data_IF_499161653645
#
_entry.id   IF_499161653645
#
_cell.length_a   1.000
_cell.length_b   1.000
_cell.length_c   1.000
_cell.angle_alpha   90.00
_cell.angle_beta   90.00
_cell.angle_gamma   90.00
#
_symmetry.space_group_name_H-M   'P 1'
#
loop_
_entity.id
_entity.type
_entity.pdbx_description
1 polymer ?
#
# COMPACT_ATOMS: atom_id res chain seq x y z
N UNK A 1 -52.47 -1.15 -39.10
CA UNK A 1 -51.52 -1.96 -39.35
C UNK A 1 -50.45 -1.29 -39.51
N UNK A 2 -49.43 -1.03 -38.55
CA UNK A 2 -48.36 -1.92 -37.92
C UNK A 2 -47.41 -1.73 -38.78
N UNK A 3 -46.17 -1.58 -38.52
CA UNK A 3 -45.22 -1.97 -36.74
C UNK A 3 -43.78 -0.93 -37.28
N UNK A 4 -44.09 -0.47 -36.01
CA UNK A 4 -42.89 -0.08 -34.92
C UNK A 4 -41.77 -0.76 -34.88
N UNK A 5 -40.61 -0.17 -35.57
CA UNK A 5 -39.21 -0.97 -35.32
C UNK A 5 -38.37 -0.31 -34.10
N UNK A 6 -38.72 -0.52 -33.05
CA UNK A 6 -37.85 -0.77 -32.17
C UNK A 6 -36.73 -1.24 -32.12
N UNK A 7 -35.71 -0.66 -32.32
CA UNK A 7 -34.36 -1.15 -31.45
C UNK A 7 -34.18 -2.25 -30.26
N UNK A 8 -34.24 -3.04 -30.33
CA UNK A 8 -33.97 -3.65 -29.05
C UNK A 8 -32.30 -3.04 -28.66
N UNK A 9 -32.31 -2.94 -27.00
CA UNK A 9 -30.90 -2.39 -26.27
C UNK A 9 -30.08 -3.78 -26.59
N UNK A 10 -28.43 -3.64 -27.02
CA UNK A 10 -28.11 -4.83 -26.93
C UNK A 10 -27.81 -4.96 -25.75
N UNK A 11 -27.94 -6.24 -25.07
CA UNK A 11 -27.09 -6.05 -23.42
C UNK A 11 -25.46 -6.14 -23.44
N UNK A 12 -25.05 -5.67 -23.10
CA UNK A 12 -23.59 -5.65 -22.76
C UNK A 12 -23.19 -6.62 -21.94
N UNK A 13 -22.31 -7.49 -23.11
CA UNK A 13 -22.10 -8.56 -22.75
C UNK A 13 -21.02 -8.57 -21.49
N UNK A 14 -21.03 -8.90 -20.08
CA UNK A 14 -19.91 -9.37 -19.33
C UNK A 14 -19.00 -10.24 -20.14
N UNK A 15 -17.43 -9.50 -20.36
CA UNK A 15 -16.39 -10.18 -20.68
C UNK A 15 -16.19 -10.98 -19.36
N UNK A 16 -15.41 -12.20 -19.50
CA UNK A 16 -14.96 -13.08 -18.44
C UNK A 16 -13.65 -12.01 -18.20
N UNK A 17 -13.74 -12.11 -16.64
CA UNK A 17 -12.68 -11.42 -16.28
C UNK A 17 -11.39 -11.97 -16.70
N UNK A 18 -10.01 -10.67 -17.16
CA UNK A 18 -8.90 -11.42 -17.79
C UNK A 18 -7.93 -11.60 -16.52
N UNK A 19 -6.74 -11.97 -17.06
CA UNK A 19 -5.88 -13.01 -16.47
C UNK A 19 -5.50 -11.88 -15.15
N UNK A 20 -5.42 -10.83 -15.41
CA UNK A 20 -5.18 -9.89 -14.49
C UNK A 20 -6.42 -9.77 -12.87
N UNK A 21 -7.33 -9.29 -13.52
CA UNK A 21 -8.73 -9.50 -12.52
C UNK A 21 -8.32 -10.60 -11.38
N UNK A 22 -8.45 -11.65 -12.44
CA UNK A 22 -8.61 -12.85 -11.60
C UNK A 22 -7.53 -13.10 -10.40
N UNK A 23 -6.48 -12.56 -11.16
CA UNK A 23 -4.91 -12.73 -10.58
C UNK A 23 -5.10 -11.44 -8.88
N UNK A 24 -6.24 -10.28 -9.03
CA UNK A 24 -6.20 -9.21 -8.43
C UNK A 24 -7.26 -9.94 -7.41
N UNK A 25 -8.42 -10.78 -7.63
CA UNK A 25 -9.02 -11.11 -6.41
C UNK A 25 -8.63 -12.62 -6.06
N UNK A 26 -7.86 -13.14 -6.15
CA UNK A 26 -7.12 -14.15 -5.60
C UNK A 26 -6.04 -13.79 -4.74
N UNK A 27 -5.78 -12.21 -5.04
CA UNK A 27 -4.24 -11.93 -4.34
C UNK A 27 -4.86 -12.12 -2.56
N UNK A 28 -3.98 -12.82 -1.67
CA UNK A 28 -4.06 -13.29 -0.25
C UNK A 28 -3.96 -11.93 0.24
N UNK A 29 -5.34 -11.50 1.22
CA UNK A 29 -5.26 -10.18 2.00
C UNK A 29 -5.78 -10.87 3.28
N UNK A 30 -5.00 -10.90 4.34
CA UNK A 30 -4.94 -11.31 5.53
C UNK A 30 -5.74 -10.29 6.32
N UNK A 31 -6.82 -10.81 7.77
CA UNK A 31 -6.83 -10.51 8.73
C UNK A 31 -6.36 -9.56 9.56
N UNK A 32 -6.05 -8.05 10.26
CA UNK A 32 -5.65 -7.41 11.05
C UNK A 32 -5.50 -8.30 12.51
N UNK A 33 -6.23 -8.97 12.56
CA UNK A 33 -6.36 -10.44 13.78
C UNK A 33 -4.97 -10.93 13.50
N UNK A 34 -4.67 -11.33 12.39
CA UNK A 34 -3.38 -12.63 12.43
C UNK A 34 -1.99 -11.58 12.83
N UNK A 35 -1.57 -10.19 13.07
CA UNK A 35 -0.60 -9.57 13.10
C UNK A 35 -0.26 -9.56 14.57
N UNK A 36 0.60 -9.89 15.26
CA UNK A 36 0.59 -9.96 16.54
C UNK A 36 1.01 -8.47 16.98
N UNK A 37 1.82 -7.87 16.15
CA UNK A 37 2.41 -6.12 16.50
C UNK A 37 1.68 -4.97 16.39
N UNK A 38 0.58 -5.89 16.01
CA UNK A 38 -0.68 -4.46 16.16
C UNK A 38 -1.53 -4.52 17.59
N UNK A 39 -1.73 -3.39 18.20
CA UNK A 39 -2.53 -3.26 19.40
C UNK A 39 -3.67 -3.10 19.08
N UNK A 40 -4.36 -3.94 20.20
CA UNK A 40 -6.15 -4.06 20.19
C UNK A 40 -6.98 -3.00 19.69
N UNK A 41 -6.62 -2.01 19.70
CA UNK A 41 -7.28 -0.54 19.41
C UNK A 41 -6.84 -0.20 18.20
N UNK A 42 -5.83 -0.78 17.29
CA UNK A 42 -5.70 -0.48 16.06
C UNK A 42 -6.23 -1.30 14.98
N UNK A 43 -6.09 -3.23 15.92
CA UNK A 43 -7.11 -3.86 15.23
C UNK A 43 -8.93 -3.66 15.05
N UNK A 44 -8.89 -2.96 16.01
CA UNK A 44 -10.73 -2.30 16.10
C UNK A 44 -10.79 -1.77 14.72
N UNK A 45 -9.78 -0.67 14.93
CA UNK A 45 -10.23 0.81 13.71
C UNK A 45 -10.04 -0.06 12.42
N UNK A 46 -9.09 -1.10 12.59
CA UNK A 46 -8.78 -1.47 10.86
C UNK A 46 -9.84 -2.27 10.28
N UNK A 47 -10.34 -3.54 11.30
CA UNK A 47 -11.49 -3.69 10.98
C UNK A 47 -12.99 -3.18 10.51
N UNK A 48 -12.83 -2.11 11.79
CA UNK A 48 -14.36 -0.72 11.24
C UNK A 48 -13.93 -0.42 10.02
N UNK A 49 -12.81 -0.36 9.53
CA UNK A 49 -12.73 -0.11 8.15
C UNK A 49 -12.78 -0.68 7.15
N UNK A 50 -12.74 -1.88 6.98
CA UNK A 50 -13.20 -2.80 6.47
C UNK A 50 -11.85 -2.92 5.42
N UNK A 51 -10.50 -3.07 6.58
CA UNK A 51 -9.31 -3.31 6.33
C UNK A 51 -9.09 -5.00 5.88
N UNK A 52 -8.25 -5.43 4.93
CA UNK A 52 -7.80 -5.94 4.67
C UNK A 52 -5.97 -5.92 4.34
N UNK A 53 -4.66 -6.64 4.80
CA UNK A 53 -3.57 -6.78 4.64
C UNK A 53 -3.16 -7.74 3.08
N UNK A 54 -3.00 -7.07 2.16
CA UNK A 54 -2.51 -7.53 1.11
C UNK A 54 -1.46 -8.17 1.06
N UNK A 55 -0.99 -9.04 0.48
CA UNK A 55 0.26 -10.06 0.32
C UNK A 55 1.04 -10.28 -0.29
N UNK A 56 2.40 -9.71 -0.50
CA UNK A 56 3.40 -9.77 -1.46
C UNK A 56 3.58 -11.78 -1.69
N UNK A 57 4.29 -11.61 -2.92
CA UNK A 57 3.72 -13.38 -3.68
C UNK A 57 5.05 -13.95 -3.13
N UNK A 58 5.81 -13.22 -2.90
CA UNK A 58 6.88 -14.41 -2.38
C UNK A 58 7.51 -14.29 -1.09
N UNK A 59 6.83 -13.19 0.04
CA UNK A 59 7.08 -13.36 1.34
C UNK A 59 6.14 -14.76 2.01
N UNK A 60 6.39 -15.53 2.51
CA UNK A 60 5.88 -16.71 3.67
C UNK A 60 5.77 -16.17 4.94
N UNK A 61 5.70 -15.24 5.77
CA UNK A 61 5.81 -14.17 6.93
C UNK A 61 4.33 -13.21 6.24
N UNK A 62 3.91 -13.43 7.09
CA UNK A 62 2.84 -12.12 6.93
C UNK A 62 3.64 -10.80 6.51
N UNK A 63 3.50 -10.01 5.53
CA UNK A 63 4.68 -8.53 5.36
C UNK A 63 2.98 -7.69 5.37
N UNK A 64 3.66 -6.26 5.33
CA UNK A 64 2.67 -4.93 4.82
C UNK A 64 2.14 -4.16 6.52
N UNK A 65 2.68 -4.80 7.32
CA UNK A 65 2.84 -4.05 8.64
C UNK A 65 4.19 -3.88 9.33
N UNK A 66 4.55 -2.38 9.45
CA UNK A 66 5.37 -2.02 9.99
C UNK A 66 5.65 -1.02 11.07
N UNK A 67 6.32 -0.78 12.08
CA UNK A 67 6.54 -0.03 13.10
C UNK A 67 7.73 0.81 12.35
N UNK A 68 8.18 1.89 12.80
CA UNK A 68 8.95 3.19 12.52
C UNK A 68 9.16 4.51 12.80
N UNK A 69 9.91 5.50 13.25
CA UNK A 69 9.54 6.68 13.82
C UNK A 69 9.53 7.27 12.52
N UNK A 70 8.34 7.34 12.34
CA UNK A 70 7.61 7.69 10.70
C UNK A 70 7.57 9.30 11.29
N UNK A 71 6.85 10.10 12.21
CA UNK A 71 6.47 11.55 12.14
C UNK A 71 7.50 11.92 13.24
N UNK A 72 8.29 11.80 14.26
CA UNK A 72 9.17 12.07 15.41
C UNK A 72 10.25 10.92 15.42
N UNK A 73 11.55 11.92 15.37
CA UNK A 73 12.30 10.77 16.33
C UNK A 73 12.43 10.21 17.73
N UNK A 74 11.17 10.20 18.13
CA UNK A 74 11.37 10.27 19.97
C UNK A 74 10.14 9.12 19.82
N UNK A 75 8.97 8.83 18.70
CA UNK A 75 8.02 8.24 19.09
C UNK A 75 7.97 6.95 17.99
N UNK A 76 7.97 5.51 18.35
CA UNK A 76 7.38 4.77 17.59
C UNK A 76 5.97 4.72 16.57
N UNK A 77 5.65 5.09 15.54
CA UNK A 77 4.56 4.78 14.82
C UNK A 77 4.43 3.54 14.44
N UNK A 78 2.90 3.32 13.79
CA UNK A 78 2.54 2.03 13.01
C UNK A 78 2.50 2.47 11.34
N UNK A 79 2.84 1.96 10.60
CA UNK A 79 2.28 2.02 8.97
C UNK A 79 1.62 0.70 8.82
N UNK A 80 0.53 0.49 7.84
CA UNK A 80 0.10 -0.95 7.84
C UNK A 80 -0.74 -0.34 6.04
N UNK A 81 -0.14 -1.38 4.85
CA UNK A 81 -0.76 -1.12 3.36
C UNK A 81 -2.10 -1.63 3.85
N UNK A 82 -3.39 -1.09 3.98
CA UNK A 82 -4.61 -1.35 3.78
C UNK A 82 -5.30 -1.72 2.39
N UNK A 83 -5.93 -2.67 1.91
CA UNK A 83 -6.59 -2.55 1.05
C UNK A 83 -7.97 -2.79 1.74
N UNK A 84 -9.47 -2.19 1.18
CA UNK A 84 -10.67 -2.01 1.38
C UNK A 84 -11.20 -2.03 -0.04
N UNK A 85 -11.64 -3.21 -0.80
CA UNK A 85 -12.28 -3.16 -1.97
C UNK A 85 -11.46 -3.13 -3.03
N UNK A 86 -10.34 -3.77 -2.98
CA UNK A 86 -9.25 -4.13 -3.82
C UNK A 86 -9.03 -2.71 -4.09
N UNK A 87 -8.71 -1.82 -2.97
CA UNK A 87 -7.72 -0.40 -2.99
C UNK A 87 -7.22 0.00 -2.11
N UNK A 88 -5.54 -0.58 -2.19
CA UNK A 88 -4.73 -0.49 -1.44
C UNK A 88 -4.18 1.29 -0.87
N UNK A 89 -4.14 1.26 0.55
CA UNK A 89 -3.56 2.86 1.02
C UNK A 89 -2.90 2.42 2.15
N UNK A 90 -1.63 2.81 2.27
CA UNK A 90 -1.02 3.18 3.40
C UNK A 90 -1.68 3.81 4.45
N UNK A 91 -2.22 3.20 6.01
CA UNK A 91 -2.58 4.08 6.92
C UNK A 91 -1.16 4.24 8.19
N UNK A 92 -0.85 5.68 8.34
CA UNK A 92 0.42 5.70 9.18
C UNK A 92 -0.59 6.09 10.96
N UNK A 93 -0.58 5.00 11.39
CA UNK A 93 -1.25 5.35 12.94
C UNK A 93 0.22 5.95 13.36
N UNK A 94 -0.15 7.23 14.24
CA UNK A 94 0.87 8.37 14.81
C UNK A 94 1.28 7.77 16.58
N UNK A 95 2.01 7.33 16.99
CA UNK A 95 2.18 6.90 18.36
C UNK A 95 1.21 5.22 18.49
N UNK A 96 1.06 5.14 17.38
CA UNK A 96 -0.15 3.58 17.36
C UNK A 96 -1.28 4.12 17.84
N UNK A 97 -2.28 5.25 18.09
CA UNK A 97 -2.85 5.65 18.16
C UNK A 97 -4.30 5.74 17.10
N UNK A 98 -5.26 5.86 17.16
CA UNK A 98 -6.93 5.65 16.05
C UNK A 98 -6.79 6.97 16.35
N UNK A 99 -6.72 7.89 16.92
CA UNK A 99 -6.88 9.34 17.02
C UNK A 99 -6.55 10.25 15.67
N UNK A 100 -5.59 9.77 15.24
CA UNK A 100 -4.45 10.21 14.35
C UNK A 100 -4.21 9.93 13.06
N UNK A 101 -4.90 9.46 12.07
CA UNK A 101 -4.05 8.33 11.32
C UNK A 101 -4.14 9.09 9.82
N UNK A 102 -2.89 9.08 8.92
CA UNK A 102 -2.81 9.73 7.75
C UNK A 102 -3.38 8.89 7.05
N UNK A 103 -3.54 8.94 5.58
CA UNK A 103 -3.91 7.64 4.45
C UNK A 103 -2.93 8.26 3.49
N UNK A 104 -2.24 7.51 3.06
CA UNK A 104 -1.22 7.86 1.89
C UNK A 104 -1.65 6.88 0.95
N UNK A 105 -1.42 7.28 -0.68
CA UNK A 105 -1.19 6.64 -2.08
C UNK A 105 -2.58 5.67 -2.01
N UNK A 106 -4.16 6.05 -2.00
CA UNK A 106 -4.99 5.01 -2.37
C UNK A 106 -4.34 4.60 -4.12
N UNK A 107 -4.59 3.43 -4.08
CA UNK A 107 -4.18 2.64 -5.64
C UNK A 107 -4.76 1.74 -5.70
N UNK A 108 -5.75 1.63 -6.78
CA UNK A 108 -6.04 -0.57 -6.90
C UNK A 108 -5.12 -0.82 -7.24
N UNK A 109 -5.42 -1.91 -6.14
CA UNK A 109 -4.17 -3.72 -6.06
C UNK A 109 -3.81 -3.93 -7.17
N UNK A 110 -4.67 -3.57 -8.47
CA UNK A 110 -4.14 -4.57 -9.64
C UNK A 110 -2.99 -3.49 -10.20
N UNK A 111 -2.91 -2.45 -10.00
CA UNK A 111 -1.67 -1.65 -10.83
C UNK A 111 -0.50 -2.20 -9.59
N UNK A 112 -0.35 -3.10 -8.73
CA UNK A 112 0.92 -3.78 -7.76
C UNK A 112 0.82 -5.18 -8.40
N UNK A 113 0.35 -5.72 -9.46
CA UNK A 113 0.25 -7.11 -9.90
C UNK A 113 1.94 -7.14 -11.06
N UNK A 114 2.28 -8.14 -11.33
CA UNK A 114 3.30 -8.29 -12.17
C UNK A 114 3.61 -9.81 -12.25
N UNK A 115 3.91 -10.21 -13.87
CA UNK A 115 3.82 -11.71 -13.64
C UNK A 115 5.20 -11.73 -12.72
N UNK A 116 5.28 -13.22 -12.09
CA UNK A 116 6.58 -13.15 -11.34
C UNK A 116 6.43 -15.04 -11.69
N UNK A 117 7.54 -15.50 -12.88
CA UNK A 117 8.11 -16.69 -13.21
C UNK A 117 6.65 -17.35 -13.55
N UNK A 118 6.03 -16.85 -14.50
CA UNK A 118 4.40 -17.36 -15.38
C UNK A 118 3.19 -17.81 -14.61
N UNK A 119 3.24 -16.78 -12.88
CA UNK A 119 2.03 -16.58 -12.41
C UNK A 119 1.94 -15.16 -12.12
N UNK A 120 0.89 -14.15 -12.22
CA UNK A 120 0.47 -13.45 -11.61
C UNK A 120 0.59 -13.14 -10.32
N UNK A 121 1.69 -12.19 -9.37
CA UNK A 121 1.31 -11.83 -8.07
C UNK A 121 1.48 -10.24 -7.45
N UNK A 122 0.94 -9.90 -6.59
CA UNK A 122 0.69 -9.07 -5.68
C UNK A 122 2.28 -8.58 -5.20
N UNK A 123 2.36 -7.29 -5.22
CA UNK A 123 4.18 -6.57 -5.42
C UNK A 123 3.80 -5.62 -4.65
N UNK A 124 2.49 -4.79 -4.01
CA UNK A 124 3.10 -3.48 -2.94
C UNK A 124 3.65 -4.14 -1.61
N UNK A 125 5.27 -3.41 -1.71
CA UNK A 125 5.52 -3.80 0.02
C UNK A 125 5.85 -2.52 0.60
N UNK A 126 5.05 -2.52 1.99
CA UNK A 126 5.88 -1.12 2.61
C UNK A 126 6.60 -1.93 3.73
N UNK A 127 7.71 -0.79 3.66
CA UNK A 127 9.12 -0.72 4.76
C UNK A 127 9.18 -0.04 5.11
N UNK A 128 9.85 -0.13 6.74
CA UNK A 128 10.36 1.10 7.58
C UNK A 128 11.78 1.24 7.05
N UNK A 129 12.39 2.70 6.29
CA UNK A 129 13.64 2.95 5.96
C UNK A 129 14.43 3.66 6.80
N UNK A 130 15.36 3.97 7.33
CA UNK A 130 16.30 4.80 8.00
C UNK A 130 16.74 5.82 7.13
N UNK A 131 16.92 7.05 7.80
CA UNK A 131 18.08 8.05 6.77
C UNK A 131 18.70 7.65 6.13
N UNK A 132 19.64 7.10 6.31
CA UNK A 132 20.86 6.46 5.61
C UNK A 132 20.63 6.19 4.40
N UNK A 133 19.63 5.16 4.39
CA UNK A 133 18.90 4.51 3.03
C UNK A 133 18.35 5.78 2.00
N UNK A 134 17.42 6.20 2.93
CA UNK A 134 17.34 7.83 1.85
C UNK A 134 18.13 8.70 1.45
N UNK A 135 19.26 9.11 1.93
CA UNK A 135 20.24 9.23 1.74
C UNK A 135 21.11 8.83 0.27
N UNK A 136 21.40 7.51 0.95
CA UNK A 136 21.93 6.56 -0.48
C UNK A 136 21.85 6.27 -1.06
N UNK A 137 20.10 6.43 -1.83
CA UNK A 137 19.38 6.32 -2.96
C UNK A 137 19.24 7.67 -3.51
N UNK A 138 19.01 8.65 -2.70
CA UNK A 138 19.26 10.03 -3.39
C UNK A 138 20.17 10.20 -4.19
N UNK A 139 21.36 10.06 -3.78
CA UNK A 139 23.24 10.39 -4.17
C UNK A 139 23.08 9.49 -5.10
N UNK A 140 22.48 8.32 -5.62
CA UNK A 140 22.59 7.90 -6.98
C UNK A 140 21.81 7.50 -8.07
N UNK A 141 20.38 8.19 -7.64
CA UNK A 141 19.36 8.71 -8.35
C UNK A 141 18.95 10.11 -8.31
N UNK A 142 19.17 10.83 -7.69
CA UNK A 142 19.14 12.24 -7.63
C UNK A 142 17.74 12.75 -7.22
N UNK A 143 17.00 13.93 -7.56
CA UNK A 143 16.00 14.77 -7.17
C UNK A 143 16.29 15.85 -6.47
N UNK A 144 15.15 16.50 -6.23
CA UNK A 144 14.66 17.34 -4.45
C UNK A 144 16.20 16.93 -3.71
N UNK A 145 16.74 17.82 -3.08
CA UNK A 145 17.33 17.96 -2.39
C UNK A 145 16.10 17.70 -0.98
N UNK A 146 16.28 16.15 -0.47
CA UNK A 146 15.45 15.90 0.95
C UNK A 146 15.98 17.16 2.26
N UNK A 147 14.22 17.24 3.00
CA UNK A 147 14.64 17.84 4.09
C UNK A 147 15.87 17.02 5.54
N UNK A 148 15.74 18.11 6.02
CA UNK A 148 17.05 17.11 6.99
C UNK A 148 16.17 15.94 7.90
N UNK A 149 16.89 14.95 7.46
CA UNK A 149 16.88 13.61 7.64
C UNK A 149 17.04 13.13 8.98
N UNK A 150 15.81 12.71 9.86
CA UNK A 150 16.30 12.97 11.55
C UNK A 150 15.27 11.30 12.40
N UNK A 151 14.36 11.09 10.99
CA UNK A 151 13.70 10.14 11.03
C UNK A 151 13.17 9.12 10.50
N UNK A 152 12.50 7.99 10.65
CA UNK A 152 12.41 6.99 9.46
C UNK A 152 11.36 7.48 8.05
N UNK A 153 11.37 6.93 7.66
CA UNK A 153 10.50 6.78 6.03
C UNK A 153 9.50 5.49 5.90
N UNK A 154 8.47 5.70 5.29
CA UNK A 154 7.90 4.60 5.03
C UNK A 154 8.15 4.61 3.23
N UNK A 155 8.74 3.29 3.00
CA UNK A 155 8.92 3.04 1.57
C UNK A 155 7.85 2.17 1.16
N UNK A 156 7.54 3.06 -0.54
CA UNK A 156 5.85 2.44 -0.70
C UNK A 156 6.59 1.50 -1.90
N UNK A 157 6.96 0.30 -2.08
CA UNK A 157 7.32 -0.19 -3.28
C UNK A 157 6.68 -1.25 -4.43
N UNK A 158 6.57 -0.81 -5.28
CA UNK A 158 6.59 -2.32 -6.26
C UNK A 158 7.73 -2.91 -6.50
N UNK A 159 7.39 -4.09 -6.17
CA UNK A 159 9.09 -4.92 -5.54
C UNK A 159 9.47 -5.08 -7.01
N UNK A 160 10.76 -4.89 -7.00
CA UNK A 160 11.79 -5.36 -8.10
C UNK A 160 11.69 -4.21 -9.56
N UNK A 161 11.22 -2.99 -9.02
CA UNK A 161 11.02 -2.24 -10.45
C UNK A 161 11.16 -0.85 -9.75
N UNK A 162 10.33 -0.43 -8.33
CA UNK A 162 10.57 1.18 -8.20
C UNK A 162 10.04 0.86 -6.44
N UNK A 163 10.16 1.99 -6.39
CA UNK A 163 9.75 2.63 -4.73
C UNK A 163 9.81 4.01 -4.37
N UNK A 164 9.20 4.37 -4.04
CA UNK A 164 9.01 5.84 -3.30
C UNK A 164 9.18 5.90 -1.89
N UNK A 165 9.86 6.84 -1.19
CA UNK A 165 9.59 6.83 0.52
C UNK A 165 8.92 8.51 0.87
N UNK A 166 7.48 7.55 1.41
CA UNK A 166 7.36 8.75 2.51
C UNK A 166 7.54 9.35 3.73
N UNK A 167 8.03 10.50 3.35
CA UNK A 167 9.01 11.52 4.60
C UNK A 167 8.03 12.15 5.70
N UNK A 168 8.27 12.56 6.65
CA UNK A 168 6.59 13.63 7.25
C UNK A 168 8.12 14.67 7.42
N UNK A 169 7.30 16.08 7.41
CA UNK A 169 8.19 17.26 7.52
C UNK A 169 7.48 18.16 7.53
N UNK A 170 7.63 19.09 8.62
CA UNK A 170 6.57 20.45 9.04
C UNK A 170 5.30 20.04 8.74
N UNK A 171 4.88 19.07 9.38
CA UNK A 171 3.18 18.69 9.23
C UNK A 171 2.67 18.29 8.06
N UNK A 172 3.80 18.01 7.18
CA UNK A 172 3.30 17.48 5.94
C UNK A 172 4.30 16.15 5.37
N UNK A 173 3.27 15.17 4.82
CA UNK A 173 4.00 14.10 3.93
C UNK A 173 5.21 14.40 2.93
N UNK A 174 5.96 14.26 2.51
CA UNK A 174 7.07 14.42 1.08
C UNK A 174 7.42 13.32 0.29
N UNK A 175 7.18 13.25 -0.79
CA UNK A 175 7.64 11.77 -1.42
C UNK A 175 9.07 11.89 -2.09
N UNK A 176 9.63 11.88 -1.05
CA UNK A 176 11.28 11.13 -1.56
C UNK A 176 11.16 10.12 -2.66
N UNK A 177 12.81 10.27 -3.19
CA UNK A 177 12.60 9.17 -4.66
C UNK A 177 13.39 7.95 -3.42
N UNK A 178 12.86 6.85 -3.74
CA UNK A 178 13.18 5.60 -3.26
C UNK A 178 13.93 4.89 -4.38
N UNK A 179 14.58 3.29 -3.93
CA UNK A 179 14.73 2.61 -4.73
C UNK A 179 13.87 1.06 -4.66
N UNK A 180 14.61 0.15 -5.41
CA UNK A 180 13.80 -1.40 -5.56
C UNK A 180 14.02 -2.08 -6.46
#
# INVERSE_FOLDING_TARGET
>A
MASDDRGKPTAATRQAPDRWDRADFETVRLSPNVFPDISPDVVVDLNGRGCTIPQVWYHVEPANVVHGRFTDPGRMDLAVLCSVERVSSILVYRGSSTGDVAVLNPVPDRNYLQDVGGHIGFSRAIHAVDPEFIRYHHAALGGPEPPPLDHDGVNDAFVGKASRVWYWHDGKWLRLQGAD
#
